data_IF_602595767648
#
_entry.id   IF_602595767648
#
_cell.length_a   1.000
_cell.length_b   1.000
_cell.length_c   1.000
_cell.angle_alpha   90.00
_cell.angle_beta   90.00
_cell.angle_gamma   90.00
#
_symmetry.space_group_name_H-M   'P 1'
#
loop_
_entity.id
_entity.type
_entity.pdbx_description
1 polymer ?
#
# COMPACT_ATOMS: atom_id res chain seq x y z
N UNK A 1 5.76 12.26 -3.78
CA UNK A 1 4.99 12.93 -4.90
C UNK A 1 3.69 12.48 -4.82
N UNK A 2 3.62 11.06 -5.55
CA UNK A 2 1.90 10.36 -5.16
C UNK A 2 1.28 10.67 -4.09
N UNK A 3 1.86 10.56 -2.87
CA UNK A 3 0.54 10.50 -1.59
C UNK A 3 0.72 11.71 -1.29
N UNK A 4 1.31 12.88 -1.42
CA UNK A 4 1.46 14.93 -1.48
C UNK A 4 0.42 14.60 -1.82
N UNK A 5 0.37 14.66 -3.57
CA UNK A 5 -0.74 14.67 -4.24
C UNK A 5 -2.05 14.58 -4.05
N UNK A 6 -2.46 13.27 -3.77
CA UNK A 6 -3.93 12.84 -3.30
C UNK A 6 -3.82 13.22 -1.70
N UNK A 7 -3.19 13.79 -0.67
CA UNK A 7 -3.79 14.29 0.33
C UNK A 7 -3.90 15.65 -0.25
N UNK A 8 -3.46 16.45 -1.28
CA UNK A 8 -3.75 17.90 -1.27
C UNK A 8 -5.05 17.39 -1.77
N UNK A 9 -5.44 16.82 -2.73
CA UNK A 9 -6.42 16.69 -3.25
C UNK A 9 -7.59 16.49 -2.53
N UNK A 10 -7.27 15.36 -1.55
CA UNK A 10 -8.52 14.85 -0.75
C UNK A 10 -9.04 16.13 0.64
N UNK A 11 -8.26 16.92 0.93
CA UNK A 11 -7.92 17.92 1.79
C UNK A 11 -8.46 19.16 1.42
N UNK A 12 -8.26 19.57 -0.07
CA UNK A 12 -8.67 20.70 -1.03
C UNK A 12 -10.64 20.22 -1.38
N UNK A 13 -10.61 18.91 -1.50
CA UNK A 13 -12.03 18.46 -2.10
C UNK A 13 -12.82 18.82 -0.64
N UNK A 14 -12.20 17.92 0.45
CA UNK A 14 -13.30 18.03 1.51
C UNK A 14 -13.47 19.84 2.48
N UNK A 15 -12.45 20.79 2.35
CA UNK A 15 -12.85 21.62 2.56
C UNK A 15 -13.31 22.58 1.39
N UNK A 16 -13.07 22.57 0.24
CA UNK A 16 -13.50 23.42 -0.87
C UNK A 16 -14.42 22.77 -1.54
N UNK A 17 -14.61 22.02 -1.91
CA UNK A 17 -15.85 21.05 -2.60
C UNK A 17 -16.91 20.49 -2.03
N UNK A 18 -17.24 19.95 -0.94
CA UNK A 18 -17.77 18.92 -0.14
C UNK A 18 -19.55 19.52 -0.47
N UNK A 19 -20.13 18.14 -0.81
CA UNK A 19 -21.88 18.35 -1.22
C UNK A 19 -22.19 17.36 -0.34
N UNK A 20 -22.17 17.53 1.08
CA UNK A 20 -23.29 16.45 1.61
C UNK A 20 -24.67 16.07 1.09
N UNK A 21 -24.73 15.18 1.05
CA UNK A 21 -26.25 14.30 0.42
C UNK A 21 -27.37 14.60 1.57
N UNK A 22 -26.82 14.52 3.01
CA UNK A 22 -28.09 14.65 4.18
C UNK A 22 -26.71 14.94 5.29
N UNK A 23 -27.42 15.63 6.61
CA UNK A 23 -26.27 15.80 8.07
C UNK A 23 -26.04 14.44 9.00
N UNK A 24 -24.23 14.31 8.46
CA UNK A 24 -23.87 13.04 8.85
C UNK A 24 -22.65 13.99 9.34
N UNK A 25 -22.32 13.47 10.79
CA UNK A 25 -20.92 13.36 11.14
C UNK A 25 -19.62 12.97 10.14
N UNK A 26 -19.01 13.83 9.89
CA UNK A 26 -17.93 13.46 8.69
C UNK A 26 -16.33 13.09 9.48
N UNK A 27 -15.62 11.93 8.87
CA UNK A 27 -14.12 11.46 9.33
C UNK A 27 -13.35 11.62 7.88
N UNK A 28 -12.74 12.96 8.11
CA UNK A 28 -11.47 13.68 7.22
C UNK A 28 -10.44 12.86 7.24
N UNK A 29 -10.57 11.69 7.09
CA UNK A 29 -8.85 10.57 7.23
C UNK A 29 -8.51 10.31 6.20
N UNK A 30 -7.57 10.18 5.04
CA UNK A 30 -6.91 9.47 4.36
C UNK A 30 -6.02 8.89 4.66
N UNK A 31 -6.30 7.50 4.37
CA UNK A 31 -4.94 5.71 4.66
C UNK A 31 -4.66 5.37 3.38
N UNK A 32 -3.21 5.03 3.39
CA UNK A 32 -2.82 4.77 2.29
C UNK A 32 -2.41 2.85 2.90
N UNK A 33 -2.44 2.15 1.95
CA UNK A 33 -2.25 0.49 2.18
C UNK A 33 -0.89 0.17 1.90
N UNK A 34 -0.29 -0.15 2.69
CA UNK A 34 1.13 -1.13 1.90
C UNK A 34 1.16 -2.27 2.57
N UNK A 35 1.98 -3.40 1.51
CA UNK A 35 2.30 -4.51 2.51
C UNK A 35 3.18 -4.33 2.83
N UNK A 36 3.26 -5.31 4.48
CA UNK A 36 4.09 -4.87 5.66
C UNK A 36 4.55 -6.64 5.76
N UNK A 37 5.77 -6.49 5.78
CA UNK A 37 6.44 -7.65 6.73
C UNK A 37 7.95 -6.63 7.50
N UNK A 38 7.64 -6.74 8.72
CA UNK A 38 8.98 -6.24 9.60
C UNK A 38 9.56 -7.55 10.12
N UNK A 39 11.13 -7.67 10.37
CA UNK A 39 11.70 -8.94 10.75
C UNK A 39 13.47 -7.94 11.41
N UNK A 40 13.86 -8.76 12.26
CA UNK A 40 15.08 -7.61 12.55
C UNK A 40 16.44 -7.76 11.58
N UNK A 41 16.14 -8.01 10.09
CA UNK A 41 16.93 -8.03 9.11
C UNK A 41 15.81 -7.64 7.92
N UNK A 42 16.54 -6.74 7.00
CA UNK A 42 16.06 -6.46 5.42
C UNK A 42 15.84 -7.91 4.35
N UNK A 43 16.81 -8.78 4.93
CA UNK A 43 17.02 -9.71 4.23
C UNK A 43 15.84 -11.14 4.88
N UNK A 44 15.82 -11.13 5.88
CA UNK A 44 14.93 -11.92 6.84
C UNK A 44 13.52 -11.38 6.34
N UNK A 45 12.57 -9.95 6.12
CA UNK A 45 12.06 -9.69 6.00
C UNK A 45 11.46 -10.01 4.57
N UNK A 46 12.04 -9.49 3.38
CA UNK A 46 12.30 -10.22 2.27
C UNK A 46 11.56 -11.98 1.99
N UNK A 47 12.35 -12.78 2.95
CA UNK A 47 11.78 -14.35 2.73
C UNK A 47 11.01 -14.54 3.42
N UNK A 48 10.20 -13.99 4.28
CA UNK A 48 9.33 -13.79 5.21
C UNK A 48 8.12 -13.65 4.37
N UNK A 49 8.01 -12.11 3.42
CA UNK A 49 7.22 -11.63 2.28
C UNK A 49 6.44 -12.52 1.32
N UNK A 50 6.79 -13.20 1.41
CA UNK A 50 6.09 -14.25 -0.06
C UNK A 50 4.49 -13.59 -0.44
N UNK A 51 3.55 -13.88 0.91
CA UNK A 51 2.76 -13.11 0.85
C UNK A 51 2.42 -12.10 0.07
N UNK A 52 2.94 -10.87 -0.26
CA UNK A 52 2.82 -9.51 -0.39
C UNK A 52 3.07 -9.81 -2.20
N UNK A 53 3.90 -10.90 -2.60
CA UNK A 53 3.82 -11.34 -4.38
C UNK A 53 2.79 -11.71 -4.45
N UNK A 54 2.54 -12.75 -3.74
CA UNK A 54 1.33 -13.55 -3.98
C UNK A 54 0.16 -13.02 -4.06
N UNK A 55 -0.19 -12.00 -3.44
CA UNK A 55 -1.49 -10.88 -3.45
C UNK A 55 -1.38 -10.32 -4.60
N UNK A 56 0.04 -9.63 -4.88
CA UNK A 56 -0.53 -8.32 -6.11
C UNK A 56 0.08 -9.35 -7.16
N UNK A 57 -0.14 -10.87 -7.23
CA UNK A 57 0.34 -11.51 -8.53
C UNK A 57 -1.67 -12.19 -8.62
N UNK A 58 -2.23 -12.33 -7.83
CA UNK A 58 -3.58 -12.76 -7.46
C UNK A 58 -4.89 -11.41 -7.77
N UNK A 59 -4.02 -10.31 -7.46
CA UNK A 59 -5.05 -9.20 -7.76
C UNK A 59 -4.19 -8.99 -9.51
N UNK A 60 -3.39 -9.19 -10.02
CA UNK A 60 -3.43 -8.80 -11.46
C UNK A 60 -3.66 -9.90 -12.48
N UNK A 61 -4.15 -11.26 -11.74
CA UNK A 61 -4.27 -12.13 -12.85
C UNK A 61 -5.79 -12.30 -12.51
N UNK A 62 -6.75 -11.61 -11.73
CA UNK A 62 -8.29 -11.40 -11.70
C UNK A 62 -8.15 -10.30 -12.66
N UNK A 63 -7.00 -8.75 -12.38
CA UNK A 63 -7.47 -7.85 -13.17
C UNK A 63 -7.28 -7.52 -14.23
N UNK A 64 -6.46 -8.70 -14.91
CA UNK A 64 -6.34 -8.59 -16.28
C UNK A 64 -6.74 -9.25 -17.08
N UNK A 65 -8.09 -9.98 -16.74
CA UNK A 65 -9.01 -10.22 -17.62
C UNK A 65 -9.43 -9.48 -18.88
N UNK A 66 -9.07 -9.95 -19.86
CA UNK A 66 -10.45 -9.43 -21.10
C UNK A 66 -11.92 -9.43 -20.38
N UNK A 67 -12.28 -7.79 -20.89
CA UNK A 67 -13.88 -8.01 -20.11
C UNK A 67 -14.39 -8.21 -18.90
N UNK A 68 -13.10 -8.22 -17.76
CA UNK A 68 -13.04 -8.55 -16.30
C UNK A 68 -13.49 -10.53 -16.31
N UNK A 69 -13.53 -11.22 -17.05
CA UNK A 69 -13.99 -12.42 -17.09
C UNK A 69 -13.41 -13.20 -16.12
N UNK A 70 -13.56 -13.75 -15.03
CA UNK A 70 -12.81 -14.50 -14.15
C UNK A 70 -13.18 -16.36 -14.09
N UNK A 71 -12.11 -16.98 -14.29
CA UNK A 71 -11.62 -18.35 -14.34
C UNK A 71 -13.33 -18.71 -13.68
N UNK A 72 -13.49 -19.65 -14.38
CA UNK A 72 -14.84 -20.26 -13.69
C UNK A 72 -14.65 -21.24 -12.69
N UNK A 73 -15.66 -21.32 -11.98
CA UNK A 73 -15.56 -21.76 -10.14
C UNK A 73 -14.15 -23.15 -10.28
N UNK A 74 -13.58 -23.93 -9.21
CA UNK A 74 -12.88 -24.81 -9.08
C UNK A 74 -11.88 -25.35 -10.13
N UNK A 75 -11.49 -24.05 -11.37
CA UNK A 75 -10.53 -24.44 -12.42
C UNK A 75 -9.42 -23.97 -12.23
N UNK A 76 -9.20 -23.07 -11.37
CA UNK A 76 -7.86 -22.83 -11.29
C UNK A 76 -7.15 -22.69 -9.84
N UNK A 77 -6.07 -23.07 -10.23
CA UNK A 77 -4.92 -23.13 -8.27
C UNK A 77 -4.08 -22.28 -8.21
N UNK A 78 -4.66 -20.93 -7.75
CA UNK A 78 -4.05 -19.65 -7.62
C UNK A 78 -2.35 -19.91 -7.29
N UNK A 79 -2.14 -20.56 -6.15
CA UNK A 79 -0.85 -20.74 -5.33
C UNK A 79 0.01 -21.39 -6.19
N UNK A 80 -0.90 -22.33 -7.12
CA UNK A 80 0.14 -23.15 -8.44
C UNK A 80 0.46 -22.05 -9.13
N UNK A 81 -0.04 -21.58 -10.16
CA UNK A 81 -0.23 -20.25 -10.82
C UNK A 81 0.95 -19.14 -10.66
N UNK A 82 0.76 -19.04 -8.79
CA UNK A 82 1.68 -17.79 -8.63
C UNK A 82 2.96 -18.24 -8.62
N UNK A 83 3.60 -19.98 -8.14
CA UNK A 83 4.05 -20.15 -8.20
C UNK A 83 5.02 -20.85 -9.69
N UNK A 84 4.43 -20.93 -10.76
CA UNK A 84 5.19 -21.26 -11.87
C UNK A 84 4.97 -19.44 -12.83
N UNK A 85 4.15 -18.76 -12.18
CA UNK A 85 5.22 -17.30 -12.51
C UNK A 85 6.16 -16.93 -11.61
N UNK A 86 6.25 -17.11 -10.06
CA UNK A 86 7.75 -17.18 -9.62
C UNK A 86 8.76 -17.31 -9.93
N UNK A 87 8.77 -18.74 -10.44
CA UNK A 87 9.80 -19.29 -11.23
C UNK A 87 10.58 -18.96 -12.13
N UNK A 88 9.69 -18.37 -13.12
CA UNK A 88 9.79 -17.94 -14.33
C UNK A 88 10.04 -16.51 -14.72
N UNK A 89 9.85 -15.70 -13.31
CA UNK A 89 10.10 -13.96 -13.02
C UNK A 89 10.46 -13.70 -11.83
N UNK A 90 11.62 -14.33 -11.73
CA UNK A 90 12.48 -14.29 -9.98
C UNK A 90 12.78 -12.86 -10.12
N UNK A 91 13.27 -12.17 -10.93
CA UNK A 91 13.87 -10.75 -10.49
C UNK A 91 12.86 -9.58 -10.32
N UNK A 92 11.64 -10.06 -11.14
CA UNK A 92 10.26 -9.55 -11.01
C UNK A 92 9.86 -9.41 -9.73
N UNK A 93 9.54 -10.52 -9.34
CA UNK A 93 9.27 -11.23 -7.74
C UNK A 93 9.95 -10.68 -6.62
N UNK A 94 11.41 -10.35 -6.58
CA UNK A 94 12.17 -9.71 -6.15
C UNK A 94 12.07 -8.30 -5.82
N UNK A 95 11.57 -7.87 -7.04
CA UNK A 95 11.60 -6.25 -7.23
C UNK A 95 10.17 -5.70 -6.62
N UNK A 96 9.14 -6.50 -6.42
CA UNK A 96 8.29 -6.37 -6.14
C UNK A 96 7.93 -6.48 -4.31
N UNK A 97 8.91 -6.80 -3.94
CA UNK A 97 9.06 -6.85 -2.57
C UNK A 97 9.66 -5.05 -2.30
N UNK A 98 9.88 -4.61 -3.30
CA UNK A 98 10.86 -3.38 -2.62
C UNK A 98 10.29 -2.36 -2.29
N UNK A 99 8.53 -2.45 -2.97
CA UNK A 99 7.59 -1.25 -3.21
C UNK A 99 6.68 -1.43 -1.69
N UNK A 100 7.01 -2.75 -0.73
CA UNK A 100 6.20 -2.19 0.20
C UNK A 100 6.59 -1.97 1.91
N UNK A 101 6.42 -1.44 3.01
CA UNK A 101 6.85 -1.60 4.58
C UNK A 101 7.08 -2.84 4.60
N UNK A 102 8.39 -3.01 4.00
CA UNK A 102 9.03 -4.91 3.86
C UNK A 102 10.26 -4.23 4.40
N UNK A 103 10.97 -4.74 5.44
CA UNK A 103 12.33 -4.57 5.79
C UNK A 103 12.54 -4.76 7.26
N UNK A 104 13.44 -3.99 7.93
CA UNK A 104 14.14 -4.18 8.99
C UNK A 104 13.40 -3.14 9.63
N UNK A 105 13.10 -2.66 11.32
CA UNK A 105 12.84 -1.54 12.12
C UNK A 105 13.14 -0.23 11.02
N UNK A 106 14.70 -0.12 10.99
CA UNK A 106 15.08 1.27 10.60
C UNK A 106 15.12 1.28 8.55
N UNK A 107 15.08 0.29 7.97
CA UNK A 107 14.31 0.72 6.86
C UNK A 107 13.13 1.06 6.62
N UNK A 108 12.03 0.39 7.87
CA UNK A 108 10.33 0.82 7.80
C UNK A 108 10.62 2.25 8.41
N UNK A 109 11.55 2.62 9.28
CA UNK A 109 11.50 4.13 9.85
C UNK A 109 11.42 4.71 8.60
N UNK A 110 12.45 4.36 7.62
CA UNK A 110 13.17 5.73 6.31
C UNK A 110 12.10 5.73 5.55
N UNK A 111 10.84 4.43 5.24
CA UNK A 111 10.44 4.42 4.51
C UNK A 111 8.91 5.47 4.80
N UNK A 112 8.74 5.33 5.92
CA UNK A 112 7.52 6.08 7.12
C UNK A 112 7.73 7.41 7.02
N UNK A 113 8.33 7.59 7.18
CA UNK A 113 9.44 9.37 7.49
C UNK A 113 9.11 9.96 6.21
N UNK A 114 8.97 9.40 5.09
CA UNK A 114 8.81 9.69 3.53
C UNK A 114 7.61 10.06 3.54
N UNK A 115 6.36 8.97 4.36
CA UNK A 115 4.95 8.86 4.27
C UNK A 115 4.43 10.04 4.91
N UNK A 116 5.07 10.20 6.08
CA UNK A 116 5.03 11.81 7.19
C UNK A 116 5.19 12.97 6.45
N UNK A 117 6.27 13.05 5.85
CA UNK A 117 6.36 14.35 4.61
C UNK A 117 4.94 14.39 3.86
N UNK A 118 3.90 13.45 3.45
CA UNK A 118 2.65 13.98 2.87
C UNK A 118 1.66 14.38 3.50
N UNK A 119 2.26 14.07 4.85
CA UNK A 119 0.83 14.04 5.60
C UNK A 119 -0.29 13.65 5.52
N UNK A 120 0.32 12.01 5.09
CA UNK A 120 -1.02 10.79 5.21
C UNK A 120 -1.79 10.37 7.38
N UNK A 121 -2.46 10.50 6.98
CA UNK A 121 -3.08 10.36 8.12
C UNK A 121 -3.09 8.76 8.79
N UNK A 122 -3.28 7.67 7.93
CA UNK A 122 -2.62 5.88 8.63
C UNK A 122 -2.03 5.68 7.55
N UNK A 123 -1.84 4.63 8.11
CA UNK A 123 -1.12 3.68 7.03
C UNK A 123 -1.75 2.06 7.46
N UNK A 124 -2.53 1.38 6.28
CA UNK A 124 -3.06 0.29 6.51
C UNK A 124 -1.82 -0.80 6.25
N UNK A 125 -1.60 -1.43 6.95
CA UNK A 125 -0.67 -2.79 7.08
C UNK A 125 -1.30 -4.50 6.69
N UNK A 126 -0.89 -4.22 5.07
CA UNK A 126 -1.31 -5.77 4.96
C UNK A 126 -0.27 -6.78 4.96
N UNK A 127 -0.61 -7.42 5.50
CA UNK A 127 0.54 -8.86 6.27
C UNK A 127 0.06 -9.88 5.73
N UNK A 128 -1.62 -10.52 5.82
CA UNK A 128 -2.24 -11.62 5.83
C UNK A 128 -2.11 -12.24 4.25
N UNK A 129 -1.64 -12.80 3.57
CA UNK A 129 -1.78 -13.08 2.28
C UNK A 129 -0.75 -14.44 1.96
N UNK A 130 -0.86 -15.16 0.80
CA UNK A 130 -0.43 -16.26 0.74
C UNK A 130 -0.51 -17.20 1.85
N UNK A 131 0.81 -17.96 2.05
CA UNK A 131 1.63 -18.48 2.94
C UNK A 131 2.00 -18.34 3.83
N UNK A 132 2.03 -17.03 4.84
CA UNK A 132 2.62 -16.13 5.57
C UNK A 132 2.15 -16.97 6.94
N UNK A 133 2.96 -17.37 7.25
CA UNK A 133 3.06 -17.98 8.79
C UNK A 133 2.47 -16.99 9.87
N UNK A 134 1.51 -17.66 10.86
CA UNK A 134 0.73 -17.27 11.89
C UNK A 134 1.75 -16.44 12.94
N UNK A 135 2.72 -16.90 13.35
CA UNK A 135 4.23 -16.62 13.86
C UNK A 135 5.05 -15.57 13.18
N UNK A 136 5.34 -15.73 12.55
CA UNK A 136 5.48 -14.42 11.52
C UNK A 136 4.92 -13.31 11.44
N UNK A 137 3.53 -13.20 10.97
CA UNK A 137 2.56 -12.11 11.13
C UNK A 137 3.12 -11.24 12.74
N UNK A 138 2.64 -12.23 13.64
CA UNK A 138 2.78 -12.08 15.09
C UNK A 138 3.70 -11.18 15.44
N UNK A 139 5.39 -11.67 15.68
CA UNK A 139 6.35 -11.68 15.52
C UNK A 139 6.71 -10.23 14.54
N UNK A 140 6.56 -10.06 13.86
CA UNK A 140 6.58 -8.90 13.00
C UNK A 140 5.78 -7.53 13.32
N UNK A 141 4.49 -8.08 13.66
CA UNK A 141 3.78 -6.76 14.53
C UNK A 141 4.24 -6.61 15.70
N UNK A 142 4.69 -7.19 16.43
CA UNK A 142 5.11 -7.08 18.28
C UNK A 142 6.61 -6.27 17.82
N UNK A 143 7.17 -6.42 17.22
CA UNK A 143 8.77 -6.19 16.30
C UNK A 143 8.58 -4.39 15.96
N UNK A 144 7.26 -4.51 15.15
CA UNK A 144 6.72 -3.06 14.56
C UNK A 144 6.29 -2.34 15.53
N UNK A 145 5.31 -2.63 16.39
CA UNK A 145 4.89 -2.04 17.59
C UNK A 145 5.69 -1.10 18.83
N UNK A 146 6.81 -2.73 18.90
CA UNK A 146 8.08 -2.38 19.97
C UNK A 146 9.18 -1.23 19.74
N UNK A 147 9.63 -1.12 17.87
CA UNK A 147 10.62 -0.68 17.76
C UNK A 147 10.41 0.64 16.88
N UNK A 148 9.79 0.53 15.93
CA UNK A 148 9.09 1.36 14.86
C UNK A 148 7.83 2.66 15.29
N UNK A 149 6.46 1.62 15.74
CA UNK A 149 5.21 2.56 15.66
C UNK A 149 5.74 3.81 16.64
N UNK A 150 6.67 3.66 17.92
CA UNK A 150 6.43 5.02 19.31
C UNK A 150 6.61 6.39 18.58
N UNK A 151 8.17 6.07 17.47
CA UNK A 151 8.32 7.41 16.75
C UNK A 151 7.58 8.18 16.22
N UNK A 152 6.51 7.66 15.22
CA UNK A 152 5.62 8.13 14.49
C UNK A 152 4.35 8.62 15.75
N UNK A 153 3.77 7.66 16.63
CA UNK A 153 3.17 8.23 17.83
C UNK A 153 3.51 9.36 18.27
N UNK A 154 4.48 9.52 18.25
CA UNK A 154 5.03 10.83 19.33
C UNK A 154 4.54 12.23 18.35
N UNK A 155 4.56 12.17 17.16
CA UNK A 155 4.49 13.08 16.02
C UNK A 155 2.92 13.23 15.52
N UNK A 156 2.58 12.38 16.43
CA UNK A 156 0.20 12.27 16.08
C UNK A 156 0.20 13.46 16.51
N UNK A 157 0.42 14.42 17.76
CA UNK A 157 0.32 15.79 18.29
C UNK A 157 0.13 17.15 16.94
N UNK A 158 1.28 17.02 16.73
CA UNK A 158 2.09 17.83 15.42
C UNK A 158 1.16 17.58 14.21
N UNK A 159 0.84 16.58 13.74
CA UNK A 159 0.16 15.92 12.84
C UNK A 159 -1.83 16.38 12.45
N UNK A 160 -1.90 15.90 14.08
CA UNK A 160 -3.21 16.39 14.24
C UNK A 160 -3.45 18.26 14.44
N UNK A 161 -2.42 18.75 14.92
CA UNK A 161 -2.42 20.03 14.59
C UNK A 161 -2.45 20.80 12.98
N UNK A 162 -1.53 20.03 12.45
CA UNK A 162 -1.45 20.76 11.26
C UNK A 162 -2.85 20.39 10.99
N UNK A 163 -3.81 19.23 10.61
CA UNK A 163 -4.76 18.83 10.29
C UNK A 163 -5.91 19.67 10.62
N UNK A 164 -5.91 20.17 11.72
CA UNK A 164 -6.85 21.22 11.96
C UNK A 164 -6.83 22.47 11.85
N UNK A 165 -5.79 22.79 11.50
CA UNK A 165 -4.99 24.15 10.49
C UNK A 165 -6.03 24.03 9.12
N UNK A 166 -5.24 22.97 8.63
CA UNK A 166 -6.23 22.72 6.86
C UNK A 166 -7.52 22.44 7.19
N UNK A 167 -8.26 21.82 8.11
CA UNK A 167 -9.92 21.79 7.95
C UNK A 167 -10.61 23.09 8.24
N UNK A 168 -9.93 23.92 9.49
CA UNK A 168 -10.23 25.46 9.08
C UNK A 168 -9.28 26.61 8.59
N UNK A 169 -9.15 26.21 7.55
CA UNK A 169 -8.49 26.90 5.97
C UNK A 169 -7.25 27.82 6.76
N UNK A 170 -7.14 27.76 7.75
CA UNK A 170 -5.79 28.58 8.40
C UNK A 170 -4.77 28.25 7.25
N UNK A 171 -4.01 26.73 7.09
CA UNK A 171 -3.58 26.51 6.09
C UNK A 171 -4.00 26.52 4.68
N UNK A 172 -3.30 26.98 3.65
CA UNK A 172 -4.25 26.58 2.54
C UNK A 172 -3.33 25.70 1.64
N UNK A 173 -4.26 24.28 0.91
CA UNK A 173 -3.09 23.95 0.41
C UNK A 173 -3.52 23.87 -1.27
N UNK A 174 -2.06 23.42 -2.14
CA UNK A 174 -2.52 23.96 -3.26
C UNK A 174 -2.45 22.60 -4.07
N UNK A 175 -3.46 23.23 -4.87
CA UNK A 175 -4.45 22.60 -5.84
C UNK A 175 -3.41 21.85 -6.83
N UNK A 176 -3.27 20.67 -6.60
CA UNK A 176 -1.93 19.89 -7.46
C UNK A 176 -2.88 18.57 -8.31
N UNK A 177 -2.31 18.79 -9.57
CA UNK A 177 -2.73 17.63 -10.63
C UNK A 177 -2.45 16.19 -10.18
N UNK A 178 -3.57 15.83 -10.29
CA UNK A 178 -3.63 13.93 -9.48
C UNK A 178 -3.41 13.21 -10.95
N UNK A 179 -3.39 13.47 -12.07
CA UNK A 179 -4.06 12.74 -13.33
C UNK A 179 -2.70 12.06 -13.44
N UNK A 180 -1.29 12.77 -13.39
CA UNK A 180 -0.19 11.89 -13.75
C UNK A 180 0.05 10.61 -12.66
N UNK A 181 -0.73 10.75 -11.15
CA UNK A 181 -0.78 9.56 -10.25
C UNK A 181 -2.13 8.70 -10.40
N UNK A 182 -2.74 8.66 -11.54
CA UNK A 182 -3.59 7.83 -11.72
C UNK A 182 -3.81 6.15 -11.71
N UNK A 183 -2.04 5.98 -12.33
CA UNK A 183 -1.91 4.86 -12.40
C UNK A 183 -1.83 3.81 -11.75
N UNK A 184 -2.35 2.53 -11.76
CA UNK A 184 -2.93 1.83 -10.09
C UNK A 184 -1.60 0.91 -10.40
N UNK A 185 -0.97 0.59 -11.20
CA UNK A 185 0.28 -0.49 -11.19
C UNK A 185 1.56 0.44 -11.13
N UNK A 186 2.06 0.52 -10.36
CA UNK A 186 3.65 1.22 -10.69
C UNK A 186 4.47 0.21 -11.02
N UNK A 187 5.89 0.88 -11.17
CA UNK A 187 6.72 -0.05 -12.18
C UNK A 187 7.66 -1.14 -11.20
N UNK A 188 7.05 -1.06 -9.71
CA UNK A 188 7.71 -2.12 -9.09
C UNK A 188 6.50 -3.02 -8.27
N UNK A 189 5.71 -3.37 -8.82
CA UNK A 189 4.87 -4.08 -8.89
C UNK A 189 4.63 -5.30 -9.84
N UNK A 190 4.26 -6.33 -9.43
CA UNK A 190 3.88 -7.48 -10.00
C UNK A 190 3.17 -7.19 -11.58
N UNK A 191 3.93 -7.67 -12.90
CA UNK A 191 3.65 -7.61 -13.88
C UNK A 191 2.98 -8.79 -14.53
N UNK A 192 1.93 -9.05 -15.39
CA UNK A 192 1.63 -10.22 -16.07
C UNK A 192 1.21 -10.02 -17.31
N UNK A 193 1.88 -10.39 -18.45
CA UNK A 193 1.03 -10.28 -19.61
C UNK A 193 -0.57 -10.25 -19.51
N UNK A 194 -1.54 -9.43 -20.27
CA UNK A 194 -2.56 -9.35 -20.43
C UNK A 194 -3.10 -10.86 -21.57
N UNK A 195 -4.17 -11.41 -20.88
CA UNK A 195 -4.30 -12.28 -22.50
C UNK A 195 -4.59 -11.98 -23.53
N UNK A 196 -4.92 -11.03 -23.75
CA UNK A 196 -4.66 -10.53 -25.12
C UNK A 196 -2.78 -10.66 -25.80
N UNK A 197 -2.16 -10.24 -24.70
CA UNK A 197 -0.68 -10.32 -25.48
C UNK A 197 -0.02 -11.65 -25.23
N UNK A 198 -0.81 -12.14 -24.68
CA UNK A 198 -0.35 -13.71 -24.52
C UNK A 198 -0.81 -14.65 -25.92
N UNK A 199 -1.98 -14.03 -26.56
CA UNK A 199 -2.65 -14.68 -27.93
C UNK A 199 -1.71 -14.08 -29.40
N UNK A 200 -0.84 -13.54 -29.24
CA UNK A 200 0.25 -12.76 -30.51
C UNK A 200 1.38 -14.05 -30.08
#
# INVERSE_FOLDING_TARGET
DAAHAWVHAYYNSFVKRQEKLTDYQTNPNIALVSYFMCAETDEEARRRAEGATFFQFALRYYGASSGRKRPDPYTVNMWEEYNAWKRANAEQAARALSGGLIGSPETLRRKLRRFETSNIDQVILLNQAGKNSHNHISESLELFAKEVMPEFHANEPAHQEWKRKVLAREIELEDIDTAPFKERFGPNTVQIPTQAEAAE
#
